data_IF_606586763782
#
_entry.id   IF_606586763782
#
_cell.length_a   1.000
_cell.length_b   1.000
_cell.length_c   1.000
_cell.angle_alpha   90.00
_cell.angle_beta   90.00
_cell.angle_gamma   90.00
#
_symmetry.space_group_name_H-M   'P 1'
#
loop_
_entity.id
_entity.type
_entity.pdbx_description
1 polymer ?
#
# COMPACT_ATOMS: atom_id res chain seq x y z
N UNK A 1 24.59 -14.90 -0.95
CA UNK A 1 23.11 -14.67 -0.80
C UNK A 1 23.16 -13.11 0.20
N UNK A 2 22.41 -12.33 -0.34
CA UNK A 2 22.26 -11.30 0.72
C UNK A 2 21.56 -10.99 2.21
N UNK A 3 21.93 -10.80 3.15
CA UNK A 3 21.37 -10.87 3.98
C UNK A 3 20.60 -9.16 4.61
N UNK A 4 20.97 -8.81 3.71
CA UNK A 4 20.49 -7.25 3.59
C UNK A 4 19.23 -7.11 4.06
N UNK A 5 18.38 -6.63 4.61
CA UNK A 5 17.16 -6.63 4.83
C UNK A 5 16.71 -5.59 3.60
N UNK A 6 15.72 -5.59 3.19
CA UNK A 6 14.93 -4.83 2.00
C UNK A 6 14.37 -3.31 2.33
N UNK A 7 14.88 -2.59 1.70
CA UNK A 7 14.19 -0.93 1.72
C UNK A 7 12.84 -0.50 1.49
N UNK A 8 12.83 0.53 1.24
CA UNK A 8 11.18 0.87 1.78
C UNK A 8 10.64 0.54 0.62
N UNK A 9 11.79 0.79 -1.05
CA UNK A 9 11.07 -0.06 -2.13
C UNK A 9 10.82 -1.34 -2.21
N UNK A 10 11.28 -2.50 -1.70
CA UNK A 10 11.15 -3.54 -1.91
C UNK A 10 10.06 -4.22 -0.70
N UNK A 11 10.13 -3.15 0.15
CA UNK A 11 8.62 -3.66 1.47
C UNK A 11 7.56 -3.23 0.65
N UNK A 12 7.66 -1.83 -0.40
CA UNK A 12 6.05 -1.21 -0.93
C UNK A 12 6.05 -2.29 -2.25
N UNK A 13 7.09 -3.14 -2.80
CA UNK A 13 6.95 -3.56 -4.05
C UNK A 13 6.65 -5.08 -3.62
N UNK A 14 6.42 -5.72 -2.40
CA UNK A 14 6.01 -6.94 -1.94
C UNK A 14 4.36 -6.39 -1.19
N UNK A 15 4.01 -5.34 -1.20
CA UNK A 15 2.69 -4.97 -0.61
C UNK A 15 2.11 -4.48 -2.30
N UNK A 16 3.11 -4.43 -3.07
CA UNK A 16 1.60 -4.65 -3.94
C UNK A 16 1.65 -6.03 -4.70
N UNK A 17 2.45 -6.39 -4.39
CA UNK A 17 2.78 -7.69 -5.33
C UNK A 17 1.54 -8.53 -4.32
N UNK A 18 1.23 -8.56 -3.06
CA UNK A 18 0.58 -9.18 -1.70
C UNK A 18 -0.78 -8.44 -2.51
N UNK A 19 -0.97 -7.20 -2.47
CA UNK A 19 -2.71 -6.88 -3.15
C UNK A 19 -3.11 -7.48 -4.70
N UNK A 20 -2.28 -7.55 -5.34
CA UNK A 20 -2.21 -8.03 -6.97
C UNK A 20 -2.65 -9.61 -6.82
N UNK A 21 -1.83 -10.47 -5.86
CA UNK A 21 -2.19 -11.30 -5.69
C UNK A 21 -3.77 -11.90 -5.10
N UNK A 22 -4.15 -11.42 -4.06
CA UNK A 22 -5.03 -11.38 -3.46
C UNK A 22 -6.47 -10.70 -4.09
N UNK A 23 -6.52 -9.74 -5.03
CA UNK A 23 -7.43 -8.59 -5.30
C UNK A 23 -7.93 -9.90 -6.66
N UNK A 24 -9.26 -9.46 -7.38
CA UNK A 24 -9.60 -10.34 -8.23
C UNK A 24 -8.88 -9.68 -9.64
N UNK A 25 -8.59 -10.79 -10.55
CA UNK A 25 -7.97 -10.34 -11.44
C UNK A 25 -8.08 -8.87 -12.77
N UNK A 26 -9.18 -8.48 -12.11
CA UNK A 26 -9.67 -7.51 -13.45
C UNK A 26 -9.17 -6.01 -12.40
N UNK A 27 -8.90 -6.16 -11.35
CA UNK A 27 -7.82 -5.04 -10.77
C UNK A 27 -6.83 -5.08 -10.55
N UNK A 28 -5.98 -3.99 -11.65
CA UNK A 28 -4.27 -4.24 -11.53
C UNK A 28 -3.87 -3.12 -10.59
N UNK A 29 -2.82 -3.34 -9.66
CA UNK A 29 -2.22 -2.43 -8.96
C UNK A 29 -1.35 -1.76 -9.48
N UNK A 30 -0.81 -0.81 -9.25
CA UNK A 30 0.60 -0.22 -10.28
C UNK A 30 1.17 0.72 -8.76
N UNK A 31 2.29 1.24 -8.67
CA UNK A 31 3.21 1.87 -8.25
C UNK A 31 3.90 2.80 -8.54
N UNK A 32 2.96 3.79 -8.44
CA UNK A 32 3.83 5.63 -8.25
C UNK A 32 3.10 5.93 -9.22
N UNK A 33 2.68 5.76 -10.66
CA UNK A 33 2.11 5.90 -11.06
C UNK A 33 1.19 4.95 -12.18
N UNK A 34 0.06 5.65 -12.89
CA UNK A 34 -0.82 4.89 -14.15
C UNK A 34 -0.82 5.53 -14.95
N UNK A 35 0.01 4.16 -15.81
CA UNK A 35 0.14 4.41 -17.55
C UNK A 35 -1.25 5.28 -18.02
N UNK A 36 -1.11 6.75 -19.14
CA UNK A 36 -2.57 7.14 -19.67
C UNK A 36 -2.94 6.22 -20.27
N UNK A 37 -4.49 6.20 -19.95
CA UNK A 37 -5.82 5.26 -20.76
C UNK A 37 -5.68 3.66 -20.07
N UNK A 38 -5.34 4.03 -18.80
CA UNK A 38 -5.68 2.55 -18.03
C UNK A 38 -7.27 2.99 -18.02
N UNK A 39 -7.88 1.44 -17.76
CA UNK A 39 -9.01 1.36 -17.83
C UNK A 39 -9.27 1.15 -16.06
N UNK A 40 -10.44 1.07 -15.60
CA UNK A 40 -10.33 1.34 -14.29
C UNK A 40 -11.35 -0.45 -14.30
N UNK A 41 -11.60 -0.72 -13.19
CA UNK A 41 -10.71 -0.83 -11.83
C UNK A 41 -9.38 -0.91 -11.84
N UNK A 42 -8.32 0.27 -11.05
CA UNK A 42 -7.45 -0.10 -10.81
C UNK A 42 -6.93 0.36 -9.65
N UNK A 43 -6.11 -0.18 -8.47
CA UNK A 43 -5.66 0.85 -7.81
C UNK A 43 -4.13 1.15 -7.77
N UNK A 44 -3.88 2.41 -7.38
CA UNK A 44 -2.20 2.82 -7.29
C UNK A 44 -1.99 3.13 -6.06
N UNK A 45 -0.51 2.98 -5.70
CA UNK A 45 0.07 3.39 -4.59
C UNK A 45 1.32 4.17 -4.66
N UNK A 46 0.81 4.70 -3.73
CA UNK A 46 2.08 6.18 -3.57
C UNK A 46 2.53 5.96 -2.22
N UNK A 47 3.98 5.17 -1.89
CA UNK A 47 4.87 5.32 -1.10
C UNK A 47 5.49 6.55 -0.38
N UNK A 48 5.97 6.63 0.29
CA UNK A 48 7.02 7.40 0.51
C UNK A 48 8.38 6.84 0.99
N UNK A 49 9.50 7.62 1.33
CA UNK A 49 10.86 6.62 1.53
C UNK A 49 10.97 5.57 2.59
N UNK A 50 10.06 5.75 3.39
CA UNK A 50 10.62 5.37 4.83
C UNK A 50 11.40 6.45 5.70
N UNK A 51 10.71 6.10 6.75
CA UNK A 51 11.24 6.94 7.93
C UNK A 51 11.58 6.33 9.29
N UNK A 52 13.18 6.62 10.14
CA UNK A 52 13.10 5.90 10.96
C UNK A 52 11.74 6.17 12.37
N UNK A 53 11.56 4.83 12.72
CA UNK A 53 10.66 4.65 13.85
C UNK A 53 11.42 5.31 15.08
N UNK A 54 9.89 6.67 15.63
CA UNK A 54 10.25 6.46 16.82
C UNK A 54 9.99 6.20 18.20
N UNK A 55 8.83 4.65 17.46
CA UNK A 55 8.72 4.49 18.94
C UNK A 55 9.23 3.23 19.64
N UNK A 56 10.51 2.36 19.13
CA UNK A 56 11.25 1.44 19.51
C UNK A 56 12.66 1.78 18.94
N UNK A 57 13.48 2.86 19.96
CA UNK A 57 14.71 2.63 19.51
C UNK A 57 15.91 1.67 20.26
N UNK A 58 16.20 0.51 19.65
CA UNK A 58 17.06 -0.38 19.83
C UNK A 58 18.27 0.18 19.59
N UNK A 59 19.38 0.44 20.59
CA UNK A 59 20.83 -0.05 19.58
C UNK A 59 21.46 -1.18 19.04
N UNK A 60 21.15 -1.87 19.62
CA UNK A 60 21.36 -3.63 19.54
C UNK A 60 21.32 -3.95 17.79
N UNK A 61 19.72 -3.47 17.26
CA UNK A 61 19.28 -4.07 16.09
C UNK A 61 19.00 -3.56 14.66
N UNK A 62 19.91 -2.10 15.49
CA UNK A 62 19.28 -1.15 14.59
C UNK A 62 17.94 -0.92 14.52
N UNK A 63 17.47 0.68 14.06
CA UNK A 63 16.22 0.74 14.08
C UNK A 63 15.40 0.55 12.93
N UNK A 64 13.96 0.40 13.56
CA UNK A 64 12.72 -0.27 12.71
C UNK A 64 11.91 1.03 11.49
N UNK A 65 12.10 1.16 10.73
CA UNK A 65 11.69 1.26 9.66
C UNK A 65 10.24 1.84 9.51
N UNK A 66 9.54 2.99 9.56
CA UNK A 66 8.15 3.19 9.23
C UNK A 66 7.90 3.62 7.86
N UNK A 67 7.01 2.44 7.37
CA UNK A 67 7.22 3.02 5.69
C UNK A 67 5.53 3.27 5.47
N UNK A 68 4.97 4.67 4.54
CA UNK A 68 3.84 4.67 4.91
C UNK A 68 3.08 4.88 3.01
N UNK A 69 2.00 4.42 3.34
CA UNK A 69 1.82 4.89 1.45
C UNK A 69 0.33 4.80 1.84
N UNK A 70 -0.28 5.82 0.61
CA UNK A 70 -1.05 6.06 0.27
C UNK A 70 -1.88 4.92 -1.27
N UNK A 71 -2.72 4.56 -0.70
CA UNK A 71 -3.60 3.52 -1.62
C UNK A 71 -4.82 4.30 -1.85
N UNK A 72 -5.16 4.37 -3.78
CA UNK A 72 -6.18 5.01 -4.14
C UNK A 72 -6.59 4.03 -5.06
N UNK A 73 -8.17 4.08 -4.98
CA UNK A 73 -8.76 2.64 -5.80
C UNK A 73 -9.64 3.17 -6.52
N UNK A 74 -9.81 3.21 -7.91
CA UNK A 74 -10.29 3.81 -9.16
C UNK A 74 -11.53 3.10 -9.66
N UNK A 75 -12.27 3.44 -9.78
CA UNK A 75 -13.71 2.84 -10.65
C UNK A 75 -14.24 4.03 -11.36
N UNK A 76 -14.69 3.04 -12.30
CA UNK A 76 -15.93 3.85 -12.83
C UNK A 76 -16.76 4.30 -12.43
N UNK A 77 -17.59 3.47 -11.46
CA UNK A 77 -18.82 3.65 -10.72
C UNK A 77 -18.45 4.01 -9.18
N UNK A 78 -19.44 5.19 -8.43
CA UNK A 78 -18.89 4.88 -7.33
C UNK A 78 -19.04 3.58 -6.61
N UNK A 79 -19.95 2.53 -6.66
CA UNK A 79 -19.86 1.13 -6.40
C UNK A 79 -19.12 0.37 -6.78
N UNK A 80 -18.28 0.59 -7.24
CA UNK A 80 -16.90 0.20 -7.92
C UNK A 80 -15.93 0.44 -7.13
N UNK A 81 -15.57 1.66 -6.80
CA UNK A 81 -14.47 2.54 -6.40
C UNK A 81 -14.48 2.24 -4.88
N UNK A 82 -16.11 2.12 -4.18
CA UNK A 82 -16.18 1.57 -3.09
C UNK A 82 -16.06 0.31 -2.60
N UNK A 83 -16.28 -0.86 -3.22
CA UNK A 83 -16.08 -1.67 -3.15
C UNK A 83 -14.84 -2.51 -3.15
N UNK A 84 -13.85 -1.56 -4.65
CA UNK A 84 -12.09 -1.94 -4.48
C UNK A 84 -11.63 -1.52 -3.28
N UNK A 85 -11.83 -0.23 -2.83
CA UNK A 85 -11.54 0.71 -1.58
C UNK A 85 -11.33 -0.45 -0.32
N UNK A 86 -12.55 -1.02 -0.43
CA UNK A 86 -12.98 -1.91 0.71
C UNK A 86 -12.45 -3.21 1.01
N UNK A 87 -11.89 -3.89 -0.26
CA UNK A 87 -11.58 -5.07 -0.52
C UNK A 87 -10.03 -4.86 -0.42
N UNK A 88 -9.30 -3.52 -0.53
CA UNK A 88 -7.73 -3.26 -0.60
C UNK A 88 -7.73 -2.92 0.97
N UNK A 89 -8.81 -2.70 1.62
CA UNK A 89 -8.48 -2.14 3.24
C UNK A 89 -8.36 -3.45 3.69
N UNK A 90 -9.14 -4.77 3.73
CA UNK A 90 -9.60 -5.54 4.05
C UNK A 90 -8.07 -6.69 4.07
N UNK A 91 -7.67 -6.88 2.74
CA UNK A 91 -6.59 -6.97 2.60
C UNK A 91 -5.50 -6.96 3.32
N UNK A 92 -5.29 -5.47 3.08
CA UNK A 92 -3.65 -4.78 3.27
C UNK A 92 -3.62 -4.94 5.47
N UNK A 93 -5.09 -5.16 6.14
CA UNK A 93 -5.25 -4.76 7.30
C UNK A 93 -4.91 -6.34 8.00
N UNK A 94 -5.44 -7.62 6.69
CA UNK A 94 -5.53 -8.77 7.62
C UNK A 94 -4.19 -9.67 7.27
N UNK A 95 -3.66 -9.39 6.23
CA UNK A 95 -2.20 -9.81 5.67
C UNK A 95 -1.03 -8.89 6.19
N UNK A 96 -0.01 -9.91 5.75
CA UNK A 96 1.53 -8.87 6.06
C UNK A 96 2.54 -9.74 4.61
N UNK A 97 3.00 -8.49 4.05
CA UNK A 97 3.96 -9.48 2.65
C UNK A 97 5.14 -9.81 3.57
N UNK A 98 5.64 -10.77 2.72
CA UNK A 98 7.06 -11.33 2.79
C UNK A 98 7.93 -10.76 2.30
N UNK A 99 8.87 -10.42 3.67
CA UNK A 99 9.80 -9.14 2.83
C UNK A 99 11.30 -9.52 3.92
N UNK A 100 12.03 -10.07 2.62
CA UNK A 100 13.50 -10.69 2.85
C UNK A 100 14.20 -9.29 4.21
N UNK A 101 14.98 -10.20 5.32
CA UNK A 101 15.38 -9.71 6.43
C UNK A 101 14.44 -8.50 7.50
N UNK A 102 13.24 -8.87 7.24
CA UNK A 102 12.26 -8.11 7.86
C UNK A 102 11.13 -8.50 8.27
N UNK A 103 10.79 -8.19 9.62
CA UNK A 103 9.27 -8.38 10.04
C UNK A 103 8.12 -6.99 9.63
N UNK A 104 7.29 -7.70 9.56
CA UNK A 104 6.70 -6.64 9.65
C UNK A 104 4.90 -6.71 10.15
N UNK A 105 4.75 -5.40 11.01
CA UNK A 105 4.25 -5.73 11.89
C UNK A 105 2.76 -5.36 11.14
N UNK A 106 1.64 -5.58 11.87
CA UNK A 106 0.15 -6.15 11.35
C UNK A 106 -0.36 -4.33 10.84
N UNK A 107 -0.16 -4.08 9.11
CA UNK A 107 -0.16 -2.98 9.01
C UNK A 107 -1.31 -1.90 9.56
N UNK A 108 -1.65 -0.52 9.57
CA UNK A 108 -2.51 0.28 10.07
C UNK A 108 -2.69 1.06 9.17
N UNK A 109 -4.11 1.15 9.09
CA UNK A 109 -4.83 2.68 8.23
C UNK A 109 -4.70 3.88 9.24
N UNK A 110 -4.43 5.02 8.57
CA UNK A 110 -4.03 5.82 9.75
C UNK A 110 -4.85 7.17 8.85
N UNK A 111 -5.73 6.25 8.33
CA UNK A 111 -7.09 7.41 8.09
C UNK A 111 -7.45 7.09 6.66
N UNK A 112 -8.57 7.87 6.03
CA UNK A 112 -9.37 7.03 5.21
C UNK A 112 -10.16 8.54 4.25
N UNK A 113 -10.47 8.66 2.85
CA UNK A 113 -11.76 9.93 2.59
C UNK A 113 -12.30 9.05 2.28
N UNK A 114 -13.92 10.09 2.33
CA UNK A 114 -15.00 9.53 1.65
C UNK A 114 -14.61 9.06 -0.15
N UNK A 115 -15.24 8.04 -0.78
CA UNK A 115 -15.39 8.34 -2.17
C UNK A 115 -15.52 9.31 -3.05
N UNK A 116 -15.07 9.61 -3.75
CA UNK A 116 -15.69 11.00 -4.58
C UNK A 116 -15.04 10.88 -5.99
N UNK A 117 -16.31 11.53 -6.89
CA UNK A 117 -15.89 11.96 -8.29
C UNK A 117 -14.42 12.59 -8.89
N UNK A 118 -13.98 12.36 -9.65
CA UNK A 118 -12.52 13.43 -10.02
C UNK A 118 -13.22 14.06 -10.63
N UNK A 119 -13.14 15.66 -10.09
CA UNK A 119 -13.12 16.97 -10.66
C UNK A 119 -13.04 17.43 -12.01
N UNK A 120 -11.57 16.03 -12.14
CA UNK A 120 -10.97 16.55 -13.70
C UNK A 120 -11.98 15.43 -14.35
N UNK A 121 -12.20 16.00 -15.74
CA UNK A 121 -13.01 15.39 -16.60
C UNK A 121 -13.13 14.23 -17.41
N UNK A 122 -12.57 12.79 -16.65
CA UNK A 122 -12.51 11.73 -16.73
C UNK A 122 -13.90 10.75 -16.17
N UNK A 123 -14.82 11.22 -15.20
CA UNK A 123 -15.75 10.40 -14.71
C UNK A 123 -15.14 9.67 -14.03
N UNK A 124 -14.29 9.43 -13.55
CA UNK A 124 -13.64 8.72 -13.01
C UNK A 124 -13.89 8.79 -10.84
N UNK A 125 -14.08 7.55 -10.23
CA UNK A 125 -14.28 7.75 -9.17
C UNK A 125 -13.24 7.19 -8.18
N UNK A 126 -12.84 7.92 -7.31
CA UNK A 126 -11.69 7.35 -6.36
C UNK A 126 -11.72 7.10 -4.64
N UNK A 127 -11.40 6.33 -4.04
CA UNK A 127 -11.37 5.87 -2.75
C UNK A 127 -10.07 6.32 -1.98
N UNK A 128 -9.68 6.90 -1.49
CA UNK A 128 -8.40 6.92 -0.72
C UNK A 128 -8.17 6.79 0.68
N UNK A 129 -6.98 5.55 1.35
CA UNK A 129 -6.82 5.67 2.13
C UNK A 129 -5.27 5.45 2.46
N UNK A 130 -4.87 5.92 3.36
CA UNK A 130 -2.98 5.93 3.94
C UNK A 130 -3.20 4.69 5.24
N UNK A 131 -1.49 4.25 4.67
CA UNK A 131 -1.71 2.75 5.52
C UNK A 131 -0.41 3.26 6.13
N UNK A 132 0.22 2.36 7.12
CA UNK A 132 1.44 2.54 8.06
C UNK A 132 1.62 0.94 8.17
N UNK A 133 3.08 0.91 7.69
CA UNK A 133 3.67 -0.60 7.95
C UNK A 133 4.97 0.13 9.08
N UNK A 134 4.70 -0.62 10.01
CA UNK A 134 6.52 -1.06 11.13
C UNK A 134 7.06 -2.25 10.47
N UNK A 135 8.38 -1.86 9.98
CA UNK A 135 9.34 -2.88 9.40
C UNK A 135 10.55 -3.19 10.02
N UNK A 136 10.49 -4.10 11.05
CA UNK A 136 11.81 -4.23 11.96
C UNK A 136 12.49 -5.38 11.42
N UNK A 137 14.22 -5.04 12.14
CA UNK A 137 14.99 -5.57 10.95
C UNK A 137 15.03 -6.99 12.07
N UNK A 138 14.96 -8.14 10.69
CA UNK A 138 15.39 -9.15 11.32
C UNK A 138 17.06 -9.98 11.37
N UNK A 139 17.83 -10.33 12.24
CA UNK A 139 18.62 -10.69 12.13
C UNK A 139 18.87 -12.15 12.60
#
# INVERSE_FOLDING_TARGET
>A
VSTEPADAYGIITAVRDMLDALLPAAANVHLGGVPDGTLPPYVALYPDVGAESTADRSLADGVPMDVRWQATSVGATFDQAHLLAGKVDTITRANVPDVPGRRIRPIRQEGSQPVRRDDESTGLWLGTAQYLARCERVT
#
